data_IF_243898954509
#
_entry.id   IF_243898954509
#
_cell.length_a   1.000
_cell.length_b   1.000
_cell.length_c   1.000
_cell.angle_alpha   90.00
_cell.angle_beta   90.00
_cell.angle_gamma   90.00
#
_symmetry.space_group_name_H-M   'P 1'
#
loop_
_entity.id
_entity.type
_entity.pdbx_description
1 polymer ?
#
# COMPACT_ATOMS: atom_id res chain seq x y z
N UNK A 1 -36.80 10.91 0.83
CA UNK A 1 -36.55 12.06 1.48
C UNK A 1 -35.15 12.47 1.06
N UNK A 2 -34.66 13.53 1.19
CA UNK A 2 -34.00 14.05 0.64
C UNK A 2 -32.79 14.32 1.18
N UNK A 3 -31.95 13.39 0.80
CA UNK A 3 -30.39 13.10 1.96
C UNK A 3 -29.88 14.56 1.65
N UNK A 4 -29.72 15.49 2.37
CA UNK A 4 -28.94 16.66 2.74
C UNK A 4 -27.79 16.07 2.00
N UNK A 5 -27.98 16.65 0.59
CA UNK A 5 -26.35 16.38 -0.29
C UNK A 5 -25.63 17.43 0.47
N UNK A 6 -24.21 16.65 1.35
CA UNK A 6 -23.35 17.31 1.77
C UNK A 6 -22.12 17.85 0.39
N UNK A 7 -22.23 19.08 0.44
CA UNK A 7 -21.67 19.57 -0.90
C UNK A 7 -19.93 18.92 -1.04
N UNK A 8 -19.55 18.28 -0.95
CA UNK A 8 -18.48 17.61 -1.22
C UNK A 8 -17.64 18.30 -2.04
N UNK A 9 -16.21 18.52 -2.63
CA UNK A 9 -16.19 19.30 -4.07
C UNK A 9 -15.15 17.83 -4.69
N UNK A 10 -14.70 17.95 -5.46
CA UNK A 10 -13.81 16.80 -6.68
C UNK A 10 -12.63 16.54 -5.54
N UNK A 11 -12.27 17.34 -4.48
CA UNK A 11 -10.94 17.02 -4.12
C UNK A 11 -10.90 16.38 -3.32
N UNK A 12 -12.26 16.33 -2.21
CA UNK A 12 -12.59 15.48 -1.11
C UNK A 12 -13.30 14.28 -1.43
N UNK A 13 -13.53 13.96 -2.49
CA UNK A 13 -13.51 12.86 -3.35
C UNK A 13 -12.64 11.90 -3.65
N UNK A 14 -11.71 12.46 -4.12
CA UNK A 14 -10.67 11.80 -4.91
C UNK A 14 -9.59 11.46 -3.51
N UNK A 15 -9.33 12.26 -2.64
CA UNK A 15 -8.64 11.90 -1.19
C UNK A 15 -9.06 10.64 -1.05
N UNK A 16 -10.67 11.11 -0.54
CA UNK A 16 -11.18 9.88 -0.13
C UNK A 16 -11.05 8.70 -0.38
N UNK A 17 -11.30 8.63 -1.92
CA UNK A 17 -11.39 7.47 -3.35
C UNK A 17 -10.10 6.57 -2.78
N UNK A 18 -9.00 7.71 -3.35
CA UNK A 18 -7.46 7.20 -2.49
C UNK A 18 -6.98 6.59 -1.54
N UNK A 19 -8.13 7.24 -0.52
CA UNK A 19 -7.71 6.11 1.00
C UNK A 19 -8.50 5.22 1.36
N UNK A 20 -9.52 5.15 0.67
CA UNK A 20 -10.38 3.85 0.35
C UNK A 20 -9.40 2.86 -0.17
N UNK A 21 -8.92 2.55 -1.30
CA UNK A 21 -8.29 2.46 -2.17
C UNK A 21 -7.15 1.68 -1.75
N UNK A 22 -6.00 2.59 -0.83
CA UNK A 22 -5.07 1.85 0.04
C UNK A 22 -5.67 0.70 1.10
N UNK A 23 -6.66 1.28 1.75
CA UNK A 23 -7.61 0.45 3.20
C UNK A 23 -7.64 -0.79 2.50
N UNK A 24 -8.72 -0.96 1.14
CA UNK A 24 -9.54 -2.12 0.71
C UNK A 24 -8.23 -3.12 0.88
N UNK A 25 -6.96 -2.18 0.01
CA UNK A 25 -5.82 -4.05 -0.91
C UNK A 25 -5.48 -4.65 0.64
N UNK A 26 -5.24 -3.31 1.86
CA UNK A 26 -4.88 -4.22 3.11
C UNK A 26 -5.52 -5.21 3.21
N UNK A 27 -6.87 -4.69 3.77
CA UNK A 27 -8.07 -5.43 4.16
C UNK A 27 -8.49 -6.25 3.95
N UNK A 28 -8.20 -6.72 2.31
CA UNK A 28 -8.70 -7.85 1.53
C UNK A 28 -7.31 -8.99 1.78
N UNK A 29 -6.50 -8.26 1.75
CA UNK A 29 -5.21 -9.58 2.62
C UNK A 29 -5.35 -9.76 3.78
N UNK A 30 -5.47 -8.89 4.75
CA UNK A 30 -5.37 -9.01 5.96
C UNK A 30 -6.93 -10.59 6.05
N UNK A 31 -8.39 -10.09 5.42
CA UNK A 31 -9.06 -11.30 5.57
C UNK A 31 -8.74 -12.51 4.89
N UNK A 32 -8.08 -12.77 4.20
CA UNK A 32 -7.49 -13.44 3.25
C UNK A 32 -6.64 -14.45 4.08
N UNK A 33 -5.29 -13.50 4.61
CA UNK A 33 -4.27 -14.44 5.83
C UNK A 33 -4.72 -14.65 7.25
N UNK A 34 -5.99 -14.21 7.70
CA UNK A 34 -6.63 -14.60 8.79
C UNK A 34 -7.95 -15.25 8.60
N UNK A 35 -8.45 -15.56 7.47
CA UNK A 35 -9.91 -15.93 6.84
C UNK A 35 -10.66 -15.95 8.01
N UNK A 36 -10.84 -14.33 8.05
CA UNK A 36 -11.69 -13.50 8.48
C UNK A 36 -12.95 -12.77 8.24
N UNK A 37 -13.77 -13.89 8.09
CA UNK A 37 -14.81 -13.12 7.48
C UNK A 37 -15.80 -11.55 7.75
N UNK A 38 -15.75 -10.89 9.15
CA UNK A 38 -15.83 -9.79 9.57
C UNK A 38 -15.09 -8.86 8.84
N UNK A 39 -14.16 -9.17 8.73
CA UNK A 39 -12.96 -7.69 7.89
C UNK A 39 -13.16 -8.35 6.16
N UNK A 40 -13.40 -9.28 5.87
CA UNK A 40 -14.39 -9.30 4.27
C UNK A 40 -15.38 -8.92 4.24
N UNK A 41 -16.26 -8.76 5.22
CA UNK A 41 -17.10 -8.04 5.24
C UNK A 41 -17.09 -6.84 4.95
N UNK A 42 -16.41 -6.13 5.61
CA UNK A 42 -15.77 -4.52 5.89
C UNK A 42 -15.10 -3.98 4.83
N UNK A 43 -14.31 -5.16 4.05
CA UNK A 43 -14.21 -4.82 2.67
C UNK A 43 -15.23 -4.14 1.62
N UNK A 44 -16.10 -5.41 1.79
CA UNK A 44 -17.52 -5.39 1.09
C UNK A 44 -18.27 -3.62 1.43
N UNK A 45 -18.22 -3.08 2.36
CA UNK A 45 -18.82 -2.08 2.67
C UNK A 45 -17.80 -1.04 2.03
N UNK A 46 -17.06 -0.80 2.09
CA UNK A 46 -15.90 -0.15 1.35
C UNK A 46 -16.03 -0.31 0.14
N UNK A 47 -16.25 -1.27 -0.71
CA UNK A 47 -16.95 -1.29 -1.69
C UNK A 47 -17.58 -0.74 -2.54
N UNK A 48 -18.85 -1.03 -1.82
CA UNK A 48 -20.32 0.00 -1.68
C UNK A 48 -19.90 1.72 -1.56
N UNK A 49 -19.13 1.95 -0.47
CA UNK A 49 -18.38 3.45 -0.60
C UNK A 49 -17.88 4.00 -1.83
N UNK A 50 -17.20 3.09 -2.22
CA UNK A 50 -16.78 3.83 -3.61
C UNK A 50 -17.17 3.75 -4.57
N UNK A 51 -18.53 2.93 -4.70
CA UNK A 51 -19.28 3.11 -5.91
C UNK A 51 -20.21 4.49 -5.80
N UNK A 52 -20.18 5.26 -4.62
CA UNK A 52 -20.94 6.08 -3.79
C UNK A 52 -20.38 7.13 -4.60
N UNK A 53 -19.08 7.02 -3.92
CA UNK A 53 -17.62 8.02 -4.37
C UNK A 53 -17.55 8.63 -5.70
N UNK A 54 -17.64 7.61 -6.82
CA UNK A 54 -17.78 7.11 -7.75
C UNK A 54 -19.12 7.91 -8.77
N UNK A 55 -20.32 7.68 -8.20
CA UNK A 55 -21.27 8.61 -8.50
C UNK A 55 -21.10 10.07 -8.32
N UNK A 56 -20.70 10.58 -7.36
CA UNK A 56 -20.54 11.68 -6.46
C UNK A 56 -19.49 12.39 -8.11
N UNK A 57 -18.45 11.79 -7.79
CA UNK A 57 -17.19 12.15 -8.76
C UNK A 57 -17.93 12.56 -10.37
N UNK A 58 -18.35 11.63 -10.91
CA UNK A 58 -19.16 11.64 -12.01
C UNK A 58 -20.54 12.65 -12.05
N UNK A 59 -20.44 12.81 -11.53
CA UNK A 59 -21.95 13.76 -11.11
C UNK A 59 -21.50 15.79 -11.22
N UNK A 60 -20.38 15.49 -10.30
CA UNK A 60 -19.80 16.50 -9.91
C UNK A 60 -18.81 17.24 -11.93
N UNK A 61 -18.55 16.32 -11.92
CA UNK A 61 -17.75 16.09 -13.14
C UNK A 61 -18.70 16.91 -14.17
N UNK A 62 -19.47 16.31 -13.86
CA UNK A 62 -21.04 16.08 -15.29
C UNK A 62 -21.32 17.56 -15.66
N UNK A 63 -21.44 18.00 -14.19
CA UNK A 63 -21.94 19.44 -14.19
C UNK A 63 -20.93 20.87 -14.31
N UNK A 64 -19.62 20.74 -14.00
CA UNK A 64 -18.41 20.98 -14.50
C UNK A 64 -17.87 22.06 -16.03
N UNK A 65 -18.52 20.70 -16.67
CA UNK A 65 -18.00 20.64 -17.97
C UNK A 65 -18.91 21.72 -18.85
N UNK A 66 -18.44 22.96 -19.78
CA UNK A 66 -18.92 24.04 -20.03
C UNK A 66 -18.31 24.04 -21.56
N UNK A 67 -17.19 23.91 -21.87
CA UNK A 67 -16.01 23.49 -22.75
C UNK A 67 -15.65 22.21 -23.27
N UNK A 68 -15.29 22.48 -25.04
CA UNK A 68 -14.26 21.42 -24.88
C UNK A 68 -12.93 20.63 -24.16
N UNK A 69 -12.24 21.79 -23.28
CA UNK A 69 -11.44 21.96 -23.32
C UNK A 69 -11.10 21.84 -21.89
N UNK A 70 -12.47 22.19 -20.84
CA UNK A 70 -13.38 21.40 -19.71
C UNK A 70 -13.47 19.85 -19.61
N UNK A 71 -13.97 19.27 -20.64
CA UNK A 71 -13.88 18.03 -20.72
C UNK A 71 -12.56 16.81 -20.75
N UNK A 72 -11.92 17.73 -21.74
CA UNK A 72 -10.35 17.25 -21.69
C UNK A 72 -9.80 16.83 -20.48
N UNK A 73 -9.98 18.46 -19.58
CA UNK A 73 -9.19 18.41 -18.40
C UNK A 73 -9.71 17.18 -17.29
N UNK A 74 -11.27 17.17 -17.63
CA UNK A 74 -12.31 16.63 -16.48
C UNK A 74 -11.62 14.65 -16.96
N UNK A 75 -11.59 14.36 -18.76
CA UNK A 75 -11.69 12.89 -18.42
C UNK A 75 -9.70 12.26 -17.82
N UNK A 76 -8.59 13.51 -16.90
CA UNK A 76 -8.09 12.48 -16.70
C UNK A 76 -8.77 12.35 -15.02
N UNK A 77 -9.51 13.30 -14.36
CA UNK A 77 -10.43 12.56 -13.11
C UNK A 77 -10.79 11.75 -13.65
N UNK A 78 -11.93 11.81 -14.00
CA UNK A 78 -12.59 10.23 -14.55
C UNK A 78 -11.49 8.91 -14.27
N UNK A 79 -10.21 9.37 -15.20
CA UNK A 79 -9.57 7.90 -15.65
C UNK A 79 -9.09 7.89 -14.13
N UNK A 80 -8.79 8.41 -13.08
CA UNK A 80 -8.09 8.05 -11.81
C UNK A 80 -9.69 7.68 -11.14
N UNK A 81 -10.08 8.13 -11.05
CA UNK A 81 -11.59 7.56 -10.36
C UNK A 81 -12.01 6.07 -10.49
N UNK A 82 -11.62 6.09 -11.92
CA UNK A 82 -12.26 4.62 -12.64
C UNK A 82 -10.94 3.95 -12.30
N UNK A 83 -9.80 3.76 -12.08
CA UNK A 83 -8.98 3.15 -11.76
C UNK A 83 -9.08 2.80 -10.01
N UNK A 84 -9.76 3.79 -9.33
CA UNK A 84 -9.89 4.00 -8.10
C UNK A 84 -10.99 2.53 -7.90
N UNK A 85 -12.02 2.52 -8.47
CA UNK A 85 -13.24 2.04 -8.64
C UNK A 85 -12.70 0.11 -9.22
N UNK A 86 -11.86 0.24 -10.04
CA UNK A 86 -11.18 -1.03 -10.29
C UNK A 86 -10.71 -1.24 -9.39
N UNK A 87 -9.85 -1.15 -8.35
CA UNK A 87 -8.55 -1.39 -7.51
C UNK A 87 -9.99 -2.19 -6.24
N UNK A 88 -10.66 -1.49 -6.07
CA UNK A 88 -12.04 -1.90 -4.83
C UNK A 88 -12.51 -2.46 -5.12
N UNK A 89 -13.29 -3.01 -6.76
CA UNK A 89 -13.40 -4.46 -7.06
C UNK A 89 -12.56 -5.22 -7.14
N UNK A 90 -11.56 -5.29 -7.24
CA UNK A 90 -10.63 -6.42 -7.48
C UNK A 90 -9.99 -6.94 -6.45
N UNK A 91 -10.06 -5.88 -4.75
CA UNK A 91 -10.10 -6.29 -3.42
C UNK A 91 -11.56 -6.81 -3.09
N UNK A 92 -12.81 -6.22 -3.22
CA UNK A 92 -13.75 -7.20 -3.05
C UNK A 92 -13.86 -8.56 -3.61
N UNK A 93 -13.51 -8.96 -5.11
CA UNK A 93 -13.07 -10.41 -5.52
C UNK A 93 -12.36 -10.87 -4.76
N UNK A 94 -11.44 -10.40 -3.77
CA UNK A 94 -10.96 -10.90 -2.87
C UNK A 94 -11.20 -11.39 -1.84
N UNK A 95 -12.22 -10.63 -0.98
CA UNK A 95 -13.02 -10.44 0.33
C UNK A 95 -13.82 -11.71 -0.30
N UNK A 96 -14.65 -12.08 -1.19
CA UNK A 96 -15.34 -13.07 -1.93
C UNK A 96 -14.90 -14.36 -1.36
N UNK A 97 -13.78 -14.10 -1.42
CA UNK A 97 -13.06 -15.77 -1.46
C UNK A 97 -13.10 -16.34 0.30
N UNK A 98 -12.73 -15.55 1.00
CA UNK A 98 -13.55 -15.81 2.51
C UNK A 98 -15.26 -15.65 2.66
N UNK A 99 -15.71 -15.01 1.67
CA UNK A 99 -17.48 -14.88 2.20
C UNK A 99 -17.78 -15.97 1.73
N UNK A 100 -17.36 -16.30 0.39
CA UNK A 100 -17.72 -17.95 -0.07
C UNK A 100 -17.46 -19.14 0.77
N UNK A 101 -16.75 -18.73 1.16
CA UNK A 101 -16.03 -20.18 2.00
C UNK A 101 -15.09 -21.03 1.19
N UNK A 102 -14.79 -19.98 0.21
CA UNK A 102 -13.63 -21.27 -0.72
C UNK A 102 -12.18 -20.91 0.28
N UNK A 103 -11.28 -22.44 -0.13
CA UNK A 103 -10.38 -22.54 0.79
C UNK A 103 -9.58 -21.46 0.46
N UNK A 104 -8.76 -21.18 1.25
CA UNK A 104 -7.87 -20.12 0.82
C UNK A 104 -6.78 -21.48 0.83
N UNK A 105 -5.72 -21.50 0.06
CA UNK A 105 -4.56 -22.15 -0.15
C UNK A 105 -3.18 -21.51 0.74
N UNK A 106 -2.85 -23.09 1.46
CA UNK A 106 -1.64 -22.30 2.73
C UNK A 106 -0.78 -21.83 2.05
N UNK A 107 -0.15 -21.85 0.55
CA UNK A 107 0.46 -21.37 -0.05
C UNK A 107 0.19 -19.78 -0.26
N UNK A 108 -0.66 -19.19 -0.48
CA UNK A 108 -1.28 -17.82 -0.04
C UNK A 108 -1.05 -16.95 0.74
N UNK A 109 -1.44 -17.84 2.54
CA UNK A 109 -1.07 -17.14 3.46
C UNK A 109 0.58 -17.35 4.12
N UNK A 110 1.15 -18.26 3.29
CA UNK A 110 2.65 -18.34 3.49
C UNK A 110 3.51 -17.07 2.65
N UNK A 111 2.58 -16.67 1.31
CA UNK A 111 3.27 -15.71 0.66
C UNK A 111 3.13 -14.24 1.27
N UNK A 112 2.20 -14.39 1.90
CA UNK A 112 1.56 -13.07 2.66
C UNK A 112 2.57 -12.70 3.77
N UNK A 113 2.82 -14.11 4.59
CA UNK A 113 4.02 -13.94 5.45
C UNK A 113 5.56 -13.25 5.24
N UNK A 114 5.39 -13.62 3.35
CA UNK A 114 6.97 -13.60 2.86
C UNK A 114 6.81 -12.00 2.43
N UNK A 115 6.14 -11.42 2.34
CA UNK A 115 5.50 -10.57 1.91
C UNK A 115 7.23 -9.28 2.37
N UNK A 116 7.40 -8.03 2.13
CA UNK A 116 8.05 -7.40 3.11
C UNK A 116 7.34 -6.56 3.95
N UNK A 117 6.07 -5.44 3.53
CA UNK A 117 4.84 -5.75 4.65
C UNK A 117 4.25 -6.51 5.27
N UNK A 118 4.29 -6.94 6.40
CA UNK A 118 3.14 -7.66 7.19
C UNK A 118 2.56 -7.25 7.77
N UNK A 119 1.38 -8.45 7.70
CA UNK A 119 -0.12 -8.19 8.08
C UNK A 119 0.00 -8.98 9.16
N UNK A 120 -0.89 -8.10 10.67
CA UNK A 120 -0.49 -9.14 12.07
C UNK A 120 -1.89 -8.66 12.71
N UNK A 121 -2.47 -9.51 13.35
CA UNK A 121 -3.58 -9.45 14.44
C UNK A 121 -3.08 -9.41 15.40
N UNK A 122 -3.25 -8.01 16.52
CA UNK A 122 -2.71 -8.33 17.58
C UNK A 122 -3.74 -7.89 18.79
N UNK A 123 -3.68 -8.61 19.61
CA UNK A 123 -5.28 -8.23 20.77
C UNK A 123 -4.00 -7.86 22.00
N UNK A 124 -4.48 -6.42 21.97
CA UNK A 124 -4.48 -5.97 23.14
C UNK A 124 -3.92 -6.36 24.70
N UNK A 125 -3.57 -6.63 25.82
CA UNK A 125 -3.79 -6.88 26.95
C UNK A 125 -3.62 -5.82 27.99
N UNK A 126 -4.74 -5.73 28.82
CA UNK A 126 -4.71 -5.11 30.23
C UNK A 126 -3.35 -4.97 30.26
N UNK A 127 -3.34 -3.52 31.31
CA UNK A 127 -1.97 -2.91 31.54
C UNK A 127 -0.80 -3.08 30.75
N UNK A 128 -0.85 -3.20 29.43
CA UNK A 128 0.25 -2.80 28.29
C UNK A 128 0.76 -1.83 28.24
N UNK A 129 1.71 -1.59 27.38
CA UNK A 129 2.05 -0.16 27.15
C UNK A 129 1.45 0.45 26.42
N UNK A 130 0.45 0.35 25.64
CA UNK A 130 -0.72 0.92 24.57
C UNK A 130 -2.02 0.74 25.58
N UNK A 131 -2.51 0.18 26.42
CA UNK A 131 -3.44 0.51 26.84
C UNK A 131 -3.96 1.58 27.49
N UNK A 132 -4.73 1.96 27.32
CA UNK A 132 -5.71 3.73 27.13
C UNK A 132 -4.93 5.09 26.17
N UNK A 133 -3.50 4.56 25.75
CA UNK A 133 -3.05 5.74 24.67
C UNK A 133 -3.96 6.01 23.80
N UNK A 134 -3.69 7.11 23.06
CA UNK A 134 -4.10 7.36 21.78
C UNK A 134 -2.93 7.15 20.63
N UNK A 135 -3.31 7.23 19.42
CA UNK A 135 -2.54 6.82 18.25
C UNK A 135 -1.63 8.37 18.26
N UNK A 136 -1.46 9.09 18.56
CA UNK A 136 -0.78 9.98 18.81
C UNK A 136 0.30 10.01 18.97
N UNK A 137 0.00 9.41 20.86
CA UNK A 137 1.06 9.20 21.30
C UNK A 137 1.96 8.51 21.61
N UNK A 138 1.23 7.11 20.44
CA UNK A 138 2.30 6.05 20.33
C UNK A 138 3.28 6.36 19.05
N UNK A 139 2.80 7.03 18.35
CA UNK A 139 3.89 7.23 17.15
C UNK A 139 4.57 6.00 16.81
N UNK A 140 3.19 5.48 16.37
CA UNK A 140 3.95 3.80 16.03
C UNK A 140 4.23 4.10 14.35
N UNK A 141 3.50 5.05 13.30
CA UNK A 141 4.26 5.29 11.84
C UNK A 141 5.71 5.70 12.40
N UNK A 142 6.04 6.52 12.65
CA UNK A 142 7.22 7.36 13.11
C UNK A 142 8.55 6.73 13.80
N UNK A 143 7.48 5.70 14.83
CA UNK A 143 8.56 4.76 15.97
C UNK A 143 8.75 3.19 14.66
N UNK A 144 8.27 3.09 14.43
CA UNK A 144 8.07 1.29 14.54
C UNK A 144 7.85 1.07 12.92
N UNK A 145 7.67 1.57 12.29
CA UNK A 145 6.93 1.85 10.53
C UNK A 145 5.92 0.73 10.66
N UNK A 146 5.11 1.05 11.53
CA UNK A 146 3.45 0.40 12.21
C UNK A 146 2.33 1.42 11.58
N UNK A 147 1.57 0.99 10.58
CA UNK A 147 0.03 1.48 10.55
C UNK A 147 -1.10 0.43 11.46
N UNK A 148 -1.75 1.05 11.92
CA UNK A 148 -2.87 0.23 12.55
C UNK A 148 -4.37 0.61 11.50
N UNK A 149 -4.83 -0.26 10.72
CA UNK A 149 -5.67 -0.69 9.43
C UNK A 149 -7.06 -0.88 9.92
N UNK A 150 -7.11 -1.53 11.15
CA UNK A 150 -8.62 -1.94 11.60
C UNK A 150 -8.46 -1.66 13.57
N UNK A 151 -9.78 -1.71 14.07
CA UNK A 151 -9.97 -1.65 15.75
C UNK A 151 -11.05 -2.87 15.59
N UNK A 152 -11.08 -3.90 16.41
CA UNK A 152 -12.04 -4.67 16.92
C UNK A 152 -12.62 -4.69 17.90
N UNK A 153 -13.76 -3.89 18.79
CA UNK A 153 -13.70 -3.93 20.18
C UNK A 153 -15.16 -4.32 20.36
N UNK A 154 -15.20 -5.54 20.73
CA UNK A 154 -16.31 -6.41 21.32
C UNK A 154 -16.46 -6.90 19.26
N UNK A 155 -18.16 -6.42 18.71
CA UNK A 155 -18.82 -7.01 17.77
C UNK A 155 -18.38 -5.67 16.52
N UNK A 156 -17.41 -4.64 17.12
CA UNK A 156 -18.05 -3.07 16.22
C UNK A 156 -16.49 -3.28 15.96
N UNK A 157 -16.36 -2.74 14.46
CA UNK A 157 -14.89 -2.29 13.71
C UNK A 157 -15.51 -1.27 13.63
N UNK A 158 -13.78 0.01 13.55
CA UNK A 158 -13.55 0.73 13.32
C UNK A 158 -12.32 0.48 12.72
N UNK A 159 -12.60 0.97 11.16
CA UNK A 159 -11.60 0.97 10.15
C UNK A 159 -10.80 2.28 9.94
N UNK A 160 -9.58 2.73 9.67
CA UNK A 160 -8.70 3.69 9.56
C UNK A 160 -9.02 4.73 11.05
N UNK A 161 -8.69 3.71 12.06
CA UNK A 161 -9.06 4.65 12.64
C UNK A 161 -8.05 6.12 12.78
N UNK A 162 -8.59 7.42 13.45
CA UNK A 162 -8.03 8.40 13.48
C UNK A 162 -6.47 8.55 15.18
N UNK A 163 -5.94 9.32 14.65
CA UNK A 163 -4.58 9.39 15.46
C UNK A 163 -5.30 10.01 16.61
N UNK A 164 -6.72 10.39 16.73
CA UNK A 164 -7.14 10.80 18.80
C UNK A 164 -7.92 9.49 19.52
N UNK A 165 -7.46 8.38 18.10
CA UNK A 165 -8.52 6.97 18.86
C UNK A 165 -7.83 6.35 19.90
N UNK A 166 -7.89 5.85 20.80
CA UNK A 166 -7.46 5.13 22.00
C UNK A 166 -7.68 3.89 21.80
N UNK A 167 -6.66 3.16 22.23
CA UNK A 167 -6.52 1.82 22.24
C UNK A 167 -6.81 1.64 23.93
N UNK A 168 -7.90 0.11 23.88
CA UNK A 168 -8.15 -0.45 24.87
C UNK A 168 -7.61 -1.53 24.97
N UNK A 169 -7.29 -2.42 26.37
CA UNK A 169 -7.46 -3.80 26.64
C UNK A 169 -8.23 -4.41 26.06
N UNK A 170 -8.14 -5.86 25.49
CA UNK A 170 -9.42 -6.36 24.64
C UNK A 170 -9.96 -6.20 23.19
N UNK A 171 -9.15 -5.02 22.90
CA UNK A 171 -8.82 -5.06 21.56
C UNK A 171 -8.32 -5.52 19.98
N UNK A 172 -8.69 -5.64 19.71
CA UNK A 172 -8.21 -6.79 18.30
C UNK A 172 -7.83 -5.96 17.53
N UNK A 173 -6.24 -5.46 17.11
CA UNK A 173 -6.06 -4.51 16.16
C UNK A 173 -5.03 -5.42 15.21
N UNK A 174 -5.93 -4.91 13.63
CA UNK A 174 -5.05 -5.07 12.48
C UNK A 174 -4.10 -4.09 12.28
N UNK A 175 -2.67 -4.46 12.09
CA UNK A 175 -1.55 -3.83 12.04
C UNK A 175 -0.74 -4.66 10.91
N UNK A 176 0.09 -3.36 10.05
CA UNK A 176 0.71 -3.37 8.81
C UNK A 176 2.18 -2.62 9.17
N UNK A 177 3.15 -3.37 8.73
CA UNK A 177 4.86 -2.81 8.88
C UNK A 177 5.76 -3.79 8.29
N UNK A 178 7.03 -3.65 8.81
CA UNK A 178 7.78 -4.03 8.78
C UNK A 178 7.86 -5.29 9.77
N UNK A 179 8.35 -6.44 9.57
CA UNK A 179 8.55 -7.42 10.90
C UNK A 179 9.22 -7.05 12.23
N UNK A 180 10.04 -6.50 11.84
CA UNK A 180 10.39 -5.73 13.40
C UNK A 180 9.96 -4.57 14.11
N UNK A 181 9.29 -4.05 13.29
CA UNK A 181 8.18 -3.32 13.87
C UNK A 181 7.23 -3.72 14.34
N UNK A 182 6.43 -4.73 13.95
CA UNK A 182 5.13 -5.73 14.53
C UNK A 182 5.80 -6.47 15.45
N UNK A 183 7.11 -6.94 15.62
CA UNK A 183 7.55 -7.55 16.81
C UNK A 183 7.39 -6.84 17.94
N UNK A 184 8.07 -5.51 18.05
CA UNK A 184 8.23 -4.30 18.58
C UNK A 184 6.80 -4.12 19.55
N UNK A 185 5.82 -4.07 18.80
CA UNK A 185 4.44 -3.73 19.06
C UNK A 185 3.71 -4.72 19.45
N UNK A 186 4.12 -6.01 19.04
CA UNK A 186 3.26 -6.76 20.18
C UNK A 186 3.76 -7.15 21.22
N UNK A 187 5.27 -6.91 21.40
CA UNK A 187 6.12 -6.51 23.03
C UNK A 187 5.22 -5.47 23.71
N UNK A 188 4.71 -4.29 23.46
CA UNK A 188 4.49 -3.14 23.83
C UNK A 188 2.63 -3.74 24.01
N UNK A 189 1.79 -4.46 23.23
CA UNK A 189 0.83 -4.82 23.65
C UNK A 189 0.83 -5.92 24.63
N UNK A 190 1.89 -6.31 24.78
CA UNK A 190 2.15 -7.63 25.18
C UNK A 190 1.58 -9.09 25.13
N UNK A 191 1.33 -8.94 23.64
CA UNK A 191 0.62 -9.88 22.91
C UNK A 191 2.35 -11.43 22.65
N UNK A 192 1.52 -12.35 22.83
CA UNK A 192 2.50 -13.58 21.82
C UNK A 192 3.16 -12.83 20.88
N UNK A 193 4.58 -13.58 21.08
CA UNK A 193 5.30 -14.08 19.70
C UNK A 193 4.87 -14.49 18.79
N UNK A 194 4.87 -13.88 17.72
CA UNK A 194 4.33 -13.96 16.20
C UNK A 194 5.19 -14.87 15.32
N UNK A 195 4.73 -16.44 14.89
CA UNK A 195 5.51 -17.25 14.07
C UNK A 195 4.76 -16.85 12.26
N UNK A 196 7.02 -16.30 12.05
CA UNK A 196 7.06 -16.28 10.97
C UNK A 196 7.10 -17.27 10.10
N UNK A 197 7.31 -18.85 10.37
CA UNK A 197 7.94 -20.00 9.63
C UNK A 197 6.98 -19.66 8.61
N UNK A 198 7.67 -20.37 7.47
CA UNK A 198 7.09 -20.43 6.25
C UNK A 198 7.32 -21.77 6.18
N UNK A 199 6.58 -23.15 5.20
CA UNK A 199 6.72 -24.18 5.28
C UNK A 199 7.71 -24.28 3.81
N UNK A 200 8.36 -25.39 3.86
CA UNK A 200 9.21 -25.48 2.50
C UNK A 200 8.61 -26.26 1.31
N UNK A 201 7.20 -26.61 1.81
CA UNK A 201 6.16 -26.59 -0.30
C UNK A 201 6.22 -25.66 -0.91
N UNK A 202 6.17 -25.92 -1.97
CA UNK A 202 5.94 -25.10 -3.18
C UNK A 202 6.26 -24.04 -2.82
N UNK A 203 7.92 -23.70 -2.48
CA UNK A 203 9.09 -22.36 -2.51
C UNK A 203 8.80 -21.33 -3.36
N UNK A 204 9.11 -22.14 -4.46
CA UNK A 204 9.05 -20.90 -5.78
C UNK A 204 7.60 -19.96 -5.81
N UNK A 205 6.77 -21.13 -6.11
CA UNK A 205 5.10 -20.51 -5.82
C UNK A 205 4.83 -19.39 -5.19
N UNK A 206 5.72 -19.79 -3.91
CA UNK A 206 5.38 -18.43 -3.09
C UNK A 206 5.93 -17.12 -2.54
N UNK A 207 7.39 -17.57 -2.89
CA UNK A 207 8.17 -16.29 -2.94
C UNK A 207 7.82 -15.67 -4.83
N UNK A 208 6.94 -16.40 -5.53
CA UNK A 208 6.93 -15.42 -6.94
C UNK A 208 5.53 -14.75 -6.46
N UNK A 209 4.19 -15.26 -5.70
CA UNK A 209 3.34 -14.56 -5.40
C UNK A 209 3.58 -13.68 -4.32
N UNK A 210 4.59 -13.82 -3.22
CA UNK A 210 5.11 -12.63 -2.60
C UNK A 210 5.44 -11.31 -3.31
N UNK A 211 6.08 -11.61 -4.20
CA UNK A 211 6.99 -10.83 -4.96
C UNK A 211 6.00 -10.12 -5.81
N UNK A 212 4.99 -10.60 -6.61
CA UNK A 212 3.69 -10.00 -7.34
C UNK A 212 2.95 -9.33 -6.45
N UNK A 213 2.66 -9.57 -5.16
CA UNK A 213 1.93 -8.73 -4.11
C UNK A 213 2.60 -7.55 -3.76
N UNK A 214 4.04 -7.67 -3.56
CA UNK A 214 4.63 -6.24 -3.24
C UNK A 214 4.81 -5.78 -4.33
N UNK A 215 4.64 -6.02 -5.61
CA UNK A 215 5.39 -5.12 -6.56
C UNK A 215 3.69 -4.35 -7.52
N UNK A 216 2.63 -5.16 -7.26
CA UNK A 216 1.62 -4.78 -7.31
C UNK A 216 1.05 -3.71 -6.44
N UNK A 217 1.31 -3.64 -5.31
CA UNK A 217 1.05 -2.20 -4.12
C UNK A 217 1.75 -1.41 -4.36
N UNK A 218 3.13 -1.90 -4.33
CA UNK A 218 3.92 -0.44 -5.09
C UNK A 218 3.47 0.11 -6.25
N UNK A 219 3.50 -0.41 -7.19
CA UNK A 219 2.72 0.26 -8.53
C UNK A 219 1.58 1.34 -8.04
N UNK A 220 0.18 0.72 -7.53
CA UNK A 220 -0.36 1.57 -7.03
C UNK A 220 0.21 2.95 -6.13
N UNK A 221 1.52 2.87 -5.27
CA UNK A 221 1.46 3.73 -4.26
C UNK A 221 2.50 4.29 -5.28
N UNK A 222 2.86 4.12 -6.60
CA UNK A 222 3.82 5.20 -7.13
C UNK A 222 3.04 5.71 -8.28
N UNK A 223 1.88 4.67 -8.59
CA UNK A 223 1.02 5.93 -9.82
C UNK A 223 0.22 6.80 -8.91
N UNK A 224 -0.31 6.56 -8.26
CA UNK A 224 -0.57 7.99 -7.34
C UNK A 224 -0.12 9.05 -7.00
N UNK A 225 1.32 8.67 -6.73
CA UNK A 225 2.54 9.57 -6.82
C UNK A 225 2.61 10.29 -7.56
N UNK A 226 2.62 9.45 -8.94
CA UNK A 226 3.09 10.27 -9.96
C UNK A 226 2.21 11.39 -10.69
N UNK A 227 0.89 10.79 -10.44
CA UNK A 227 -0.34 11.81 -10.79
C UNK A 227 -0.10 13.06 -9.69
N UNK A 228 0.09 13.09 -7.92
CA UNK A 228 -0.15 14.25 -7.46
C UNK A 228 1.09 14.89 -7.57
N UNK A 229 2.67 14.62 -7.91
CA UNK A 229 3.74 15.07 -7.92
C UNK A 229 3.42 15.48 -9.63
N UNK A 230 2.79 15.09 -10.66
CA UNK A 230 3.19 15.19 -12.23
C UNK A 230 4.41 15.25 -12.78
N UNK A 231 4.72 13.98 -11.89
CA UNK A 231 6.28 13.31 -12.24
C UNK A 231 6.00 12.49 -13.18
N UNK A 232 6.55 12.66 -14.33
CA UNK A 232 6.88 11.56 -15.92
C UNK A 232 7.61 11.30 -15.24
N UNK A 233 8.84 11.15 -14.86
CA UNK A 233 9.76 10.45 -14.18
C UNK A 233 9.30 9.34 -13.50
N UNK A 234 8.41 9.46 -12.39
CA UNK A 234 7.78 8.75 -11.43
C UNK A 234 6.91 7.31 -12.20
N UNK A 235 5.91 8.08 -13.32
CA UNK A 235 5.01 6.84 -14.15
C UNK A 235 6.21 6.39 -14.96
N UNK A 236 6.65 6.84 -15.52
CA UNK A 236 8.25 6.14 -16.52
C UNK A 236 8.61 4.84 -15.56
N UNK A 237 8.64 5.41 -14.31
CA UNK A 237 9.04 4.29 -13.15
C UNK A 237 8.54 2.88 -13.54
N UNK A 238 6.78 3.28 -13.20
CA UNK A 238 5.90 2.50 -12.81
C UNK A 238 5.78 1.62 -14.08
N UNK A 239 5.24 2.06 -15.96
CA UNK A 239 5.89 1.19 -16.94
C UNK A 239 6.76 0.15 -17.10
N UNK A 240 7.83 0.97 -16.54
CA UNK A 240 9.18 -0.34 -16.33
C UNK A 240 9.27 -1.12 -15.57
N UNK A 241 8.35 -1.10 -14.38
CA UNK A 241 7.79 -2.25 -13.30
C UNK A 241 7.03 -3.11 -13.92
N UNK A 242 6.02 -2.37 -14.66
CA UNK A 242 5.11 -3.01 -15.18
C UNK A 242 5.65 -4.26 -16.43
N UNK A 243 6.55 -3.80 -16.79
CA UNK A 243 7.09 -4.95 -18.15
C UNK A 243 7.93 -5.61 -17.12
N UNK A 244 7.93 -5.65 -15.98
CA UNK A 244 8.82 -6.58 -15.42
C UNK A 244 7.54 -7.66 -14.22
N UNK A 245 6.92 -6.96 -14.29
CA UNK A 245 5.78 -7.43 -13.70
C UNK A 245 5.14 -8.44 -14.24
N UNK A 246 4.90 -8.52 -15.71
CA UNK A 246 4.43 -9.52 -17.25
C UNK A 246 5.44 -10.91 -16.75
N UNK A 247 6.95 -10.67 -16.45
CA UNK A 247 7.31 -11.95 -16.23
C UNK A 247 7.20 -12.55 -15.60
N UNK A 248 7.13 -11.89 -14.37
CA UNK A 248 6.74 -12.26 -12.99
C UNK A 248 5.18 -13.12 -13.31
N UNK A 249 4.13 -12.70 -14.01
CA UNK A 249 2.45 -13.45 -14.26
C UNK A 249 2.90 -14.71 -15.13
N UNK A 250 3.61 -14.59 -15.82
CA UNK A 250 3.74 -15.85 -16.46
C UNK A 250 4.32 -16.82 -15.81
N UNK A 251 5.46 -16.37 -14.93
CA UNK A 251 6.52 -17.39 -14.33
C UNK A 251 5.37 -18.10 -12.85
N UNK A 252 4.30 -16.94 -12.12
CA UNK A 252 3.68 -17.43 -11.16
C UNK A 252 2.71 -18.92 -12.06
N UNK A 253 1.93 -18.20 -13.37
CA UNK A 253 1.36 -18.86 -13.98
C UNK A 253 1.25 -20.42 -14.64
N UNK A 254 3.07 -20.97 -14.26
CA UNK A 254 4.13 -21.91 -14.84
C UNK A 254 4.52 -22.73 -12.95
N UNK A 255 4.37 -22.17 -12.24
CA UNK A 255 4.60 -22.40 -10.81
C UNK A 255 3.21 -22.83 -10.21
N UNK A 256 1.72 -22.40 -10.30
CA UNK A 256 0.53 -22.56 -10.29
C UNK A 256 0.49 -24.30 -11.11
N UNK A 257 0.83 -24.17 -12.31
CA UNK A 257 0.64 -25.49 -12.82
C UNK A 257 1.68 -26.81 -12.57
N UNK A 258 2.42 -26.37 -12.27
CA UNK A 258 3.52 -27.39 -11.53
C UNK A 258 3.25 -27.70 -10.00
N UNK A 259 2.34 -27.37 -9.22
CA UNK A 259 2.01 -27.34 -8.05
C UNK A 259 0.45 -28.23 -8.50
N UNK A 260 -0.70 -27.93 -9.15
CA UNK A 260 -1.53 -28.33 -9.76
C UNK A 260 -1.22 -30.14 -10.28
N UNK A 261 0.03 -30.08 -10.22
CA UNK A 261 0.86 -31.79 -10.78
C UNK A 261 1.00 -32.34 -9.19
N UNK A 262 1.04 -32.12 -8.31
CA UNK A 262 1.05 -32.48 -7.09
C UNK A 262 0.11 -32.06 -5.81
N UNK A 263 -0.93 -31.64 -6.29
CA UNK A 263 -2.10 -31.62 -5.29
C UNK A 263 -3.03 -32.92 -6.05
N UNK A 264 -3.47 -33.51 -4.75
CA UNK A 264 -4.74 -34.25 -5.26
C UNK A 264 -5.53 -33.65 -5.58
N UNK A 265 -6.40 -32.50 -5.25
CA UNK A 265 -7.57 -32.01 -5.50
C UNK A 265 -7.07 -30.44 -5.85
N UNK A 266 -7.12 -30.40 -7.61
CA UNK A 266 -6.40 -29.19 -8.00
C UNK A 266 -7.70 -27.73 -7.69
N UNK A 267 -8.36 -28.27 -7.30
CA UNK A 267 -9.61 -26.71 -7.02
C UNK A 267 -9.29 -25.96 -5.97
N UNK A 268 -8.03 -26.53 -4.97
CA UNK A 268 -7.73 -25.83 -4.16
C UNK A 268 -6.51 -24.82 -4.18
N UNK A 269 -6.07 -25.01 -5.80
CA UNK A 269 -5.31 -23.81 -5.98
C UNK A 269 -6.33 -22.40 -6.86
N UNK A 270 -7.53 -22.50 -6.71
CA UNK A 270 -8.48 -21.84 -7.47
C UNK A 270 -8.44 -20.39 -6.52
N UNK A 271 -8.36 -20.42 -4.99
CA UNK A 271 -8.07 -19.17 -4.55
C UNK A 271 -6.36 -18.14 -4.68
N UNK A 272 -5.21 -19.60 -4.85
CA UNK A 272 -4.04 -18.58 -5.62
C UNK A 272 -4.40 -17.94 -7.09
N UNK A 273 -5.08 -18.67 -8.12
CA UNK A 273 -5.53 -17.98 -9.04
C UNK A 273 -6.22 -16.86 -8.97
N UNK A 274 -7.19 -16.38 -8.02
CA UNK A 274 -7.47 -15.84 -7.89
C UNK A 274 -7.06 -14.39 -7.50
N UNK A 275 -5.82 -14.83 -6.32
CA UNK A 275 -5.10 -13.64 -5.84
C UNK A 275 -4.35 -13.45 -7.28
N UNK A 276 -3.85 -13.96 -7.88
CA UNK A 276 -2.65 -13.57 -8.90
C UNK A 276 -4.01 -12.53 -9.88
N UNK A 277 -4.79 -12.57 -10.42
CA UNK A 277 -6.09 -12.02 -11.40
C UNK A 277 -6.49 -10.88 -10.58
N UNK A 278 -6.56 -10.32 -9.11
CA UNK A 278 -6.48 -9.55 -8.39
C UNK A 278 -5.58 -8.95 -8.74
N UNK A 279 -4.16 -8.75 -8.27
CA UNK A 279 -2.80 -8.29 -8.65
C UNK A 279 -2.70 -7.75 -10.15
N UNK A 280 -3.27 -8.96 -10.76
CA UNK A 280 -3.10 -8.05 -11.80
C UNK A 280 -4.10 -6.68 -12.33
N UNK A 281 -5.00 -7.00 -11.90
CA UNK A 281 -6.17 -5.66 -11.91
C UNK A 281 -5.46 -4.41 -11.37
N UNK A 282 -4.96 -4.82 -10.49
CA UNK A 282 -4.52 -3.86 -9.10
C UNK A 282 -3.28 -3.08 -10.18
N UNK A 283 -2.36 -4.06 -11.05
CA UNK A 283 -1.04 -3.41 -11.95
C UNK A 283 -2.40 -2.79 -13.12
N UNK A 284 -3.08 -3.33 -13.69
CA UNK A 284 -3.41 -2.38 -14.74
C UNK A 284 -4.51 -1.29 -13.97
N UNK A 285 -4.64 -1.25 -13.44
CA UNK A 285 -5.29 0.27 -12.14
C UNK A 285 -4.11 1.29 -12.19
N UNK A 286 -3.28 0.74 -11.44
CA UNK A 286 -2.06 1.64 -11.90
C UNK A 286 -0.96 2.24 -12.70
N UNK A 287 -1.44 1.31 -14.03
CA UNK A 287 -0.59 1.95 -15.43
C UNK A 287 -2.07 2.71 -15.92
N UNK A 288 -3.32 2.42 -15.95
CA UNK A 288 -4.42 3.68 -16.35
C UNK A 288 -4.15 4.97 -15.70
N UNK A 289 -3.63 5.17 -14.31
CA UNK A 289 -3.33 6.74 -13.75
C UNK A 289 -2.17 6.92 -14.06
N UNK A 290 -1.01 6.09 -14.41
CA UNK A 290 0.12 6.61 -14.83
C UNK A 290 -0.35 7.18 -16.53
N UNK A 291 -1.38 6.24 -17.05
CA UNK A 291 -1.22 7.26 -18.76
C UNK A 291 -1.89 8.73 -18.53
N UNK A 292 -2.47 8.82 -17.74
CA UNK A 292 -3.24 10.07 -17.62
C UNK A 292 -1.89 10.82 -17.40
N UNK A 293 -0.68 10.78 -16.87
CA UNK A 293 0.68 11.87 -16.34
C UNK A 293 1.01 11.69 -17.91
N UNK A 294 1.56 10.42 -18.06
CA UNK A 294 2.52 10.34 -19.18
C UNK A 294 1.84 10.74 -20.87
N UNK A 295 0.68 10.81 -21.05
CA UNK A 295 -0.52 11.79 -21.91
C UNK A 295 -0.10 13.46 -21.62
N UNK A 296 0.61 13.77 -20.61
CA UNK A 296 0.47 15.10 -20.23
C UNK A 296 -1.33 15.79 -20.37
N UNK A 297 -1.91 15.08 -19.75
CA UNK A 297 -3.17 16.09 -19.72
C UNK A 297 -2.70 16.77 -18.36
N UNK A 298 -3.56 17.47 -18.51
CA UNK A 298 -3.40 18.68 -17.46
C UNK A 298 -4.42 18.78 -16.44
N UNK A 299 -4.22 17.95 -15.17
CA UNK A 299 -5.00 17.40 -13.86
C UNK A 299 -5.37 18.91 -13.35
N UNK A 300 -6.59 18.80 -13.06
CA UNK A 300 -7.02 20.17 -12.62
C UNK A 300 -6.80 20.61 -11.41
N UNK A 301 -5.81 21.81 -11.40
CA UNK A 301 -5.72 22.23 -9.67
C UNK A 301 -6.22 21.60 -8.45
N UNK A 302 -7.34 21.38 -8.71
CA UNK A 302 -8.34 20.74 -7.68
C UNK A 302 -7.47 19.15 -7.13
N UNK A 303 -7.24 18.45 -7.96
CA UNK A 303 -6.31 17.38 -7.76
C UNK A 303 -5.55 17.03 -7.05
N UNK A 304 -4.07 18.07 -7.68
CA UNK A 304 -3.07 18.07 -6.82
C UNK A 304 -3.23 18.76 -5.47
N UNK A 305 -4.38 19.76 -4.82
CA UNK A 305 -4.83 19.87 -3.59
C UNK A 305 -5.26 18.80 -2.96
N UNK A 306 -5.75 17.72 -3.46
CA UNK A 306 -6.73 16.55 -3.00
C UNK A 306 -5.26 15.73 -2.50
N UNK A 307 -4.48 15.51 -2.82
CA UNK A 307 -3.04 14.18 -2.75
C UNK A 307 -2.28 14.98 -2.07
N UNK A 308 -1.77 16.54 -1.68
CA UNK A 308 -1.54 17.17 -1.02
C UNK A 308 -1.64 16.87 0.14
N UNK A 309 -2.65 16.74 0.73
CA UNK A 309 -3.09 16.62 2.49
C UNK A 309 -3.12 14.59 2.77
N UNK A 310 -2.97 14.04 1.73
CA UNK A 310 -1.98 12.48 2.25
C UNK A 310 -0.59 12.58 3.35
N UNK A 311 -1.35 11.75 4.26
CA UNK A 311 -0.65 11.26 5.49
C UNK A 311 1.16 10.93 5.03
N UNK A 312 0.69 10.64 4.17
CA UNK A 312 2.65 9.66 3.67
C UNK A 312 2.41 9.86 1.79
N UNK A 313 3.80 10.44 2.08
CA UNK A 313 4.12 10.95 0.10
C UNK A 313 5.92 9.72 -0.27
N UNK A 314 5.30 10.22 -1.16
CA UNK A 314 6.45 9.24 -1.97
C UNK A 314 7.11 10.03 -3.07
N UNK A 315 8.15 9.94 -3.26
CA UNK A 315 9.17 11.12 -3.94
C UNK A 315 10.33 10.27 -5.19
N UNK A 316 11.15 10.19 -5.64
CA UNK A 316 11.98 10.14 -6.51
C UNK A 316 12.94 10.70 -6.50
N UNK A 317 14.04 10.28 -5.94
CA UNK A 317 15.09 10.88 -5.17
C UNK A 317 16.64 10.49 -6.21
N UNK A 318 17.64 11.21 -6.63
CA UNK A 318 18.87 11.08 -7.11
C UNK A 318 19.76 10.95 -5.98
N UNK A 319 20.30 10.27 -5.65
CA UNK A 319 21.86 9.99 -4.52
C UNK A 319 22.93 11.06 -5.47
N UNK A 320 23.02 12.10 -4.67
CA UNK A 320 24.61 13.04 -5.14
C UNK A 320 25.58 12.07 -5.35
N UNK A 321 26.83 12.37 -5.57
CA UNK A 321 28.28 11.99 -4.95
C UNK A 321 28.64 12.75 -3.66
N UNK A 322 27.74 14.07 -3.03
CA UNK A 322 28.29 14.36 -2.03
C UNK A 322 27.30 13.95 -1.06
N UNK A 323 26.17 13.08 -1.40
CA UNK A 323 24.76 12.58 -0.43
C UNK A 323 26.02 11.64 0.75
N UNK A 324 25.69 12.28 1.94
CA UNK A 324 25.78 11.31 3.04
C UNK A 324 25.21 10.01 2.82
N UNK A 325 24.22 9.85 1.99
CA UNK A 325 23.88 8.06 1.95
C UNK A 325 24.74 7.10 0.87
N UNK A 326 25.59 8.43 -0.20
CA UNK A 326 26.37 7.13 -0.78
C UNK A 326 27.64 6.25 0.68
N UNK A 327 27.95 5.14 -0.33
CA UNK A 327 28.61 4.29 -0.21
C UNK A 327 27.99 3.87 1.11
N UNK A 328 27.02 3.75 1.92
CA UNK A 328 26.63 3.34 3.39
C UNK A 328 25.49 2.21 2.91
N UNK A 329 25.04 1.38 4.06
CA UNK A 329 23.81 0.46 3.68
C UNK A 329 22.69 0.67 4.62
N UNK A 330 21.79 0.60 4.07
CA UNK A 330 20.31 1.41 4.63
C UNK A 330 20.13 0.72 6.19
N UNK A 331 20.49 0.03 6.25
CA UNK A 331 20.85 -0.66 8.07
C UNK A 331 22.01 0.70 8.51
N UNK A 332 22.91 1.00 7.93
CA UNK A 332 23.39 2.02 9.19
C UNK A 332 22.89 3.49 8.73
N UNK A 333 22.33 3.82 7.46
CA UNK A 333 21.86 4.78 7.21
C UNK A 333 20.20 5.05 8.44
N UNK A 334 19.97 4.13 8.74
CA UNK A 334 18.46 4.35 9.79
C UNK A 334 17.51 5.12 9.50
N UNK A 335 16.93 5.67 8.09
CA UNK A 335 16.39 6.51 7.72
C UNK A 335 15.03 6.93 8.15
N UNK A 336 14.30 5.27 9.08
CA UNK A 336 13.43 5.49 9.00
C UNK A 336 13.12 6.39 10.80
N UNK A 337 14.09 5.80 11.61
CA UNK A 337 14.13 6.28 12.70
C UNK A 337 14.76 7.94 13.08
N UNK A 338 15.49 8.40 11.71
CA UNK A 338 16.16 9.56 11.95
C UNK A 338 15.12 10.50 11.06
N UNK A 339 14.69 9.99 10.39
CA UNK A 339 13.78 10.99 9.24
C UNK A 339 12.41 10.71 9.22
N UNK A 340 11.97 9.87 9.75
CA UNK A 340 10.91 9.04 9.31
C UNK A 340 9.94 8.85 8.05
N UNK A 341 11.47 8.32 6.79
CA UNK A 341 11.31 8.16 5.23
C UNK A 341 11.93 6.67 5.52
N UNK A 342 11.94 6.15 4.07
CA UNK A 342 12.17 4.83 4.28
C UNK A 342 12.68 4.40 2.50
N UNK A 343 13.63 3.68 2.10
CA UNK A 343 13.67 3.20 0.88
C UNK A 343 12.40 2.11 -0.07
N UNK A 344 11.76 2.04 -0.42
CA UNK A 344 10.99 1.14 -1.55
C UNK A 344 11.68 0.55 -2.57
N UNK A 345 12.42 1.22 -3.56
CA UNK A 345 13.03 1.04 -4.14
C UNK A 345 14.71 1.53 -4.17
N UNK A 346 15.71 0.77 -5.12
CA UNK A 346 16.68 1.54 -5.60
C UNK A 346 16.91 1.31 -7.02
N UNK A 347 16.76 2.09 -7.94
CA UNK A 347 17.29 1.95 -9.12
C UNK A 347 18.78 2.59 -9.88
N UNK A 348 19.42 1.66 -10.14
CA UNK A 348 20.87 1.43 -10.77
C UNK A 348 21.07 1.10 -12.07
N UNK A 349 20.88 2.09 -12.64
CA UNK A 349 20.74 2.10 -14.14
C UNK A 349 19.89 1.59 -14.51
N UNK A 350 19.80 0.33 -14.89
CA UNK A 350 18.52 -0.74 -15.56
C UNK A 350 17.84 -1.55 -14.57
N UNK A 351 18.47 -1.41 -13.51
CA UNK A 351 18.57 -2.82 -12.48
C UNK A 351 17.44 -1.72 -11.29
N UNK A 352 16.59 -2.70 -10.90
CA UNK A 352 15.42 -2.56 -9.44
C UNK A 352 15.64 -3.25 -8.36
N UNK A 353 15.76 -2.89 -7.65
CA UNK A 353 16.07 -3.46 -6.53
C UNK A 353 14.86 -3.34 -5.25
N UNK A 354 13.69 -3.84 -5.55
CA UNK A 354 12.56 -3.66 -4.86
C UNK A 354 12.65 -4.15 -3.26
N UNK A 355 12.39 -3.06 -2.67
CA UNK A 355 12.21 -3.36 -0.85
C UNK A 355 13.66 -3.88 -0.59
N UNK A 356 14.10 -2.97 -0.99
CA UNK A 356 15.64 -2.89 -0.05
C UNK A 356 16.17 -3.44 1.29
N UNK A 357 17.01 -4.31 1.65
CA UNK A 357 17.13 -4.92 2.95
C UNK A 357 18.22 -4.01 3.50
N UNK A 358 18.12 -4.18 4.77
CA UNK A 358 19.43 -3.10 6.02
C UNK A 358 20.81 -3.54 5.20
N UNK A 359 21.43 -4.59 4.65
CA UNK A 359 22.33 -5.01 3.91
C UNK A 359 22.97 -4.18 2.53
N UNK A 360 21.83 -3.53 1.94
CA UNK A 360 21.85 -2.66 0.83
C UNK A 360 22.50 -1.56 0.91
N UNK A 361 23.66 -1.59 0.06
CA UNK A 361 24.12 -0.20 -0.05
C UNK A 361 23.68 0.54 -0.76
N UNK A 362 23.37 1.93 -0.59
CA UNK A 362 23.42 2.59 -1.82
C UNK A 362 24.69 3.23 -2.21
N UNK A 363 24.65 3.85 -3.22
CA UNK A 363 25.66 4.32 -4.56
C UNK A 363 25.29 5.92 -4.60
N UNK A 364 26.51 6.37 -5.16
CA UNK A 364 26.52 7.45 -5.39
C UNK A 364 25.86 7.11 -7.29
N UNK A 365 24.56 8.24 -7.77
CA UNK A 365 23.69 8.09 -8.92
C UNK A 365 22.33 6.88 -9.03
N UNK A 366 22.77 6.23 -7.82
CA UNK A 366 21.37 5.49 -7.48
C UNK A 366 19.93 6.62 -7.78
N UNK A 367 18.96 5.79 -8.06
CA UNK A 367 17.80 6.13 -7.65
C UNK A 367 17.04 5.95 -6.49
N UNK A 368 16.64 6.60 -5.74
CA UNK A 368 15.44 6.21 -4.45
C UNK A 368 14.26 6.70 -4.62
N UNK A 369 13.29 5.63 -5.29
CA UNK A 369 11.85 5.91 -4.61
C UNK A 369 11.76 5.39 -3.19
N UNK A 370 11.60 6.62 -2.72
CA UNK A 370 11.14 6.54 -1.12
C UNK A 370 9.34 6.90 -0.93
N UNK A 371 9.20 6.59 0.67
CA UNK A 371 8.02 7.06 1.18
C UNK A 371 8.20 7.06 2.78
N UNK A 372 7.23 8.49 3.37
CA UNK A 372 7.52 8.58 4.46
C UNK A 372 6.38 9.49 4.67
N UNK A 373 6.34 10.14 5.97
CA UNK A 373 5.96 11.47 6.17
C UNK A 373 6.69 13.12 5.14
N UNK A 374 5.35 13.57 4.89
CA UNK A 374 6.30 15.09 4.45
C UNK A 374 7.44 15.41 4.85
N UNK A 375 7.49 15.95 6.22
CA UNK A 375 8.45 16.47 6.30
C UNK A 375 10.07 15.26 6.12
N UNK A 376 9.13 13.96 6.56
CA UNK A 376 10.79 13.08 6.48
C UNK A 376 10.97 12.87 4.99
N UNK A 377 10.13 13.13 3.69
CA UNK A 377 10.81 13.05 2.60
C UNK A 377 11.48 14.23 2.08
N UNK A 378 10.88 15.35 2.51
CA UNK A 378 11.44 16.78 2.17
C UNK A 378 13.07 16.76 2.40
N UNK A 379 13.01 16.13 3.76
CA UNK A 379 15.00 16.12 4.09
C UNK A 379 15.70 14.91 3.87
N UNK A 380 14.75 13.58 3.07
CA UNK A 380 16.01 12.90 2.58
C UNK A 380 15.94 13.10 1.16
N UNK A 381 15.27 14.07 0.60
CA UNK A 381 15.67 14.94 -0.96
C UNK A 381 16.89 16.17 -0.65
N UNK A 382 17.11 16.26 0.90
CA UNK A 382 18.39 17.57 1.18
C UNK A 382 19.38 16.71 1.04
N UNK A 383 19.10 15.53 2.14
CA UNK A 383 20.26 14.62 2.27
C UNK A 383 20.70 14.16 1.06
N UNK A 384 20.11 13.09 0.14
CA UNK A 384 20.44 12.67 -1.02
C UNK A 384 21.24 13.67 -1.91
N UNK A 385 20.25 15.13 -1.97
CA UNK A 385 21.21 16.01 -2.98
C UNK A 385 22.15 16.36 -2.22
N UNK A 386 22.66 15.97 -1.11
CA UNK A 386 23.88 16.46 -0.23
C UNK A 386 24.12 17.86 0.22
N UNK A 387 22.67 18.19 0.18
CA UNK A 387 22.50 20.12 0.88
C UNK A 387 22.52 20.26 2.32
N UNK A 388 22.42 18.96 2.83
CA UNK A 388 21.87 18.45 4.42
C UNK A 388 22.71 17.62 4.95
N UNK A 389 23.36 17.16 6.30
CA UNK A 389 23.64 16.09 6.73
C UNK A 389 22.83 15.20 7.51
N UNK A 390 22.76 13.82 7.17
CA UNK A 390 21.66 12.79 8.19
C UNK A 390 21.54 13.49 9.69
N UNK A 391 20.21 13.61 9.77
CA UNK A 391 20.13 14.06 10.95
C UNK A 391 20.66 12.79 12.16
N UNK A 392 21.40 12.98 13.39
CA UNK A 392 21.79 12.33 14.39
C UNK A 392 20.47 11.53 15.16
N UNK A 393 20.35 10.56 15.45
CA UNK A 393 19.67 9.51 16.22
C UNK A 393 19.22 10.44 17.37
N UNK A 394 17.64 10.62 17.57
CA UNK A 394 17.47 11.33 18.86
C UNK A 394 17.87 9.99 20.16
N UNK A 395 18.47 10.45 20.79
CA UNK A 395 18.45 9.63 21.80
C UNK A 395 17.36 9.55 23.19
#
# INVERSE_FOLDING_TARGET
>A
MSEEYESRNVRELLTEMKDVSDITIDLAYASLQFENEELAEQVIELEELMDELMYQIRTLVSLSVRSVDDAERTTGILQVADAAEEISNATGDLADIVLRDIEVHPVIKSALKKANEKLSQVKVRKDSEIDGKAFHELKLPSRLGVWVLAIQRGEKWKIAPTQEAKVKAGDLLIIRGPQEGIDTFCEMASAPERDWRIGKKYRRLKETLARMRDTGCLMVDMAYSSALFKSVEVAEEVREVEEQYDELNYAVWREVLKAAKREKDVTKLNSALQVVKCIERLTDAADSIVDVVLRGVELHPVFEQALEEADERISRVKVSKKSPLADRTLGKLDLWSRIGAYVLVIKRGKDYKFNPTKGVTVRAGDFLIIRGSTLGVEELERVAAGKTKLPLEES
#
